data_IF_565001457919
#
_entry.id   IF_565001457919
#
_cell.length_a   1.000
_cell.length_b   1.000
_cell.length_c   1.000
_cell.angle_alpha   90.00
_cell.angle_beta   90.00
_cell.angle_gamma   90.00
#
_symmetry.space_group_name_H-M   'P 1'
#
loop_
_entity.id
_entity.type
_entity.pdbx_description
1 polymer ?
#
# COMPACT_ATOMS: atom_id res chain seq x y z
N UNK A 1 -17.26 -3.85 -7.24
CA UNK A 1 -16.76 -5.33 -7.66
C UNK A 1 -18.22 -5.71 -8.20
N UNK A 2 -19.31 -5.59 -6.67
CA UNK A 2 -20.48 -6.38 -6.93
C UNK A 2 -21.32 -5.57 -7.96
N UNK A 3 -21.37 -4.11 -7.61
CA UNK A 3 -21.93 -3.45 -8.36
C UNK A 3 -21.87 -2.97 -10.26
N UNK A 4 -20.39 -2.48 -10.08
CA UNK A 4 -19.91 -1.68 -11.39
C UNK A 4 -19.15 -2.56 -12.35
N UNK A 5 -19.37 -4.22 -11.34
CA UNK A 5 -18.63 -5.59 -11.98
C UNK A 5 -17.48 -5.13 -13.60
N UNK A 6 -16.49 -5.49 -12.92
CA UNK A 6 -15.76 -4.65 -14.09
C UNK A 6 -14.96 -5.74 -14.38
N UNK A 7 -14.39 -5.90 -15.76
CA UNK A 7 -14.15 -7.23 -16.85
C UNK A 7 -12.30 -6.34 -16.37
N UNK A 8 -11.82 -5.79 -16.11
CA UNK A 8 -10.36 -5.44 -15.80
C UNK A 8 -10.24 -4.41 -15.09
N UNK A 9 -9.31 -4.12 -14.17
CA UNK A 9 -8.97 -3.53 -13.23
C UNK A 9 -7.44 -2.67 -13.40
N UNK A 10 -7.08 -1.10 -12.87
CA UNK A 10 -5.77 -0.60 -13.00
C UNK A 10 -6.02 -0.41 -11.34
N UNK A 11 -5.02 -0.54 -10.83
CA UNK A 11 -4.31 -0.18 -9.37
C UNK A 11 -3.03 0.67 -9.24
N UNK A 12 -3.20 1.97 -9.14
CA UNK A 12 -2.62 2.77 -8.49
C UNK A 12 -1.70 2.57 -7.37
N UNK A 13 -0.55 2.34 -6.98
CA UNK A 13 0.22 2.09 -5.64
C UNK A 13 1.12 2.69 -5.28
N UNK A 14 0.59 4.39 -5.16
CA UNK A 14 1.34 5.31 -5.21
C UNK A 14 1.39 5.13 -2.95
N UNK A 15 3.08 5.22 -3.35
CA UNK A 15 4.05 5.05 -2.36
C UNK A 15 4.01 6.46 -1.18
N UNK A 16 3.55 7.47 -1.21
CA UNK A 16 3.32 8.51 -0.63
C UNK A 16 2.65 8.61 0.46
N UNK A 17 1.54 7.36 0.37
CA UNK A 17 0.53 7.19 1.40
C UNK A 17 1.58 6.59 3.08
N UNK A 18 2.86 6.12 2.75
CA UNK A 18 3.56 5.62 3.93
C UNK A 18 3.69 5.89 4.74
N UNK A 19 3.79 5.15 6.43
CA UNK A 19 4.75 6.08 6.85
C UNK A 19 5.75 6.48 6.98
N UNK A 20 5.91 7.96 7.36
CA UNK A 20 7.63 8.44 7.41
C UNK A 20 7.66 9.14 5.84
N UNK A 21 6.63 9.17 4.88
CA UNK A 21 6.69 10.04 3.49
C UNK A 21 7.49 11.32 4.03
N UNK A 22 8.00 11.65 2.69
CA UNK A 22 8.39 13.03 3.20
C UNK A 22 7.44 14.98 2.50
N UNK A 23 5.89 13.86 2.22
CA UNK A 23 5.22 14.95 1.58
C UNK A 23 3.91 14.28 2.14
N UNK A 24 3.39 13.34 1.74
CA UNK A 24 2.37 12.22 2.70
C UNK A 24 2.41 12.17 3.77
N UNK A 25 1.55 12.38 4.80
CA UNK A 25 0.90 12.89 6.00
C UNK A 25 0.03 11.48 6.79
N UNK A 26 0.26 10.28 5.90
CA UNK A 26 -0.40 8.98 6.18
C UNK A 26 0.44 8.19 7.00
N UNK A 27 0.04 7.22 7.79
CA UNK A 27 0.74 6.09 8.88
C UNK A 27 1.28 5.09 8.40
N UNK A 28 0.82 4.58 6.77
CA UNK A 28 0.64 3.01 6.79
C UNK A 28 1.83 2.36 6.68
N UNK A 29 1.67 1.34 7.60
CA UNK A 29 3.10 0.06 7.11
C UNK A 29 3.00 -0.18 5.86
N UNK A 30 4.10 -0.85 4.92
CA UNK A 30 4.34 -1.81 3.82
C UNK A 30 2.92 -2.85 3.94
N UNK A 31 3.13 -3.60 4.92
CA UNK A 31 2.25 -4.79 4.69
C UNK A 31 0.46 -4.33 4.90
N UNK A 32 0.79 -2.99 5.44
CA UNK A 32 -1.28 -2.43 5.48
C UNK A 32 -1.52 -2.08 3.80
N UNK A 33 -0.56 -1.37 3.17
CA UNK A 33 -0.31 -0.89 1.56
C UNK A 33 -0.77 -1.82 0.96
N UNK A 34 0.27 -2.84 1.39
CA UNK A 34 -0.15 -4.33 0.21
C UNK A 34 -1.12 -4.99 0.23
N UNK A 35 -1.81 -5.16 1.50
CA UNK A 35 -3.05 -5.31 2.03
C UNK A 35 -3.93 -5.14 0.88
N UNK A 36 -3.98 -4.09 0.34
CA UNK A 36 -4.84 -3.49 -0.98
C UNK A 36 -4.61 -3.98 -2.16
N UNK A 37 -3.34 -4.44 -2.57
CA UNK A 37 -2.64 -5.34 -3.69
C UNK A 37 -3.72 -6.33 -3.66
N UNK A 38 -3.21 -7.42 -2.35
CA UNK A 38 -3.76 -8.68 -2.46
C UNK A 38 -5.29 -8.81 -2.44
N UNK A 39 -6.03 -7.75 -1.73
CA UNK A 39 -7.78 -7.33 -1.94
C UNK A 39 -7.82 -7.99 -3.14
N UNK A 40 -7.55 -6.86 -4.03
CA UNK A 40 -7.73 -6.42 -5.20
C UNK A 40 -7.73 -7.87 -6.11
N UNK A 41 -6.12 -8.43 -6.19
CA UNK A 41 -5.68 -9.67 -6.85
C UNK A 41 -6.66 -10.48 -6.48
N UNK A 42 -7.07 -11.08 -5.59
CA UNK A 42 -8.21 -12.54 -5.16
C UNK A 42 -9.27 -12.17 -6.10
N UNK A 43 -9.84 -10.90 -6.53
CA UNK A 43 -10.92 -10.64 -7.74
C UNK A 43 -10.56 -12.08 -9.02
N UNK A 44 -9.31 -11.91 -9.16
CA UNK A 44 -8.82 -12.77 -10.17
C UNK A 44 -9.27 -12.16 -11.85
N UNK A 45 -9.09 -10.93 -11.60
CA UNK A 45 -9.34 -10.00 -13.15
C UNK A 45 -8.32 -9.60 -13.38
N UNK A 46 -8.00 -9.46 -14.83
CA UNK A 46 -7.22 -8.70 -15.56
C UNK A 46 -6.28 -7.15 -14.63
N UNK A 47 -5.14 -7.45 -14.03
CA UNK A 47 -4.98 -6.57 -12.99
C UNK A 47 -3.70 -5.76 -13.58
N UNK A 48 -3.88 -4.56 -14.04
CA UNK A 48 -2.50 -3.41 -13.82
C UNK A 48 -2.24 -2.86 -12.45
N UNK A 49 -0.98 -3.01 -12.31
CA UNK A 49 -0.09 -2.55 -11.15
C UNK A 49 0.57 -1.57 -11.89
N UNK A 50 0.02 -0.35 -11.47
CA UNK A 50 1.07 1.19 -11.75
C UNK A 50 1.90 1.59 -10.25
N UNK A 51 3.01 2.26 -10.47
CA UNK A 51 2.94 3.00 -9.38
C UNK A 51 2.65 4.57 -9.12
N UNK A 52 3.71 5.62 -8.55
CA UNK A 52 3.15 6.74 -8.56
C UNK A 52 4.16 8.05 -7.91
N UNK A 53 3.10 8.63 -6.75
CA UNK A 53 4.10 9.07 -5.70
C UNK A 53 4.82 8.21 -4.58
N UNK A 54 5.87 9.02 -3.90
CA UNK A 54 6.27 8.09 -3.26
C UNK A 54 7.57 9.20 -2.98
N UNK A 55 8.12 9.80 -1.43
CA UNK A 55 9.19 11.10 -1.53
C UNK A 55 9.88 10.54 -0.83
N UNK A 56 9.64 9.16 0.76
CA UNK A 56 10.92 8.54 0.86
C UNK A 56 11.19 7.41 0.08
N UNK A 57 12.76 7.68 -0.93
CA UNK A 57 12.65 6.75 -1.79
C UNK A 57 12.82 5.20 -1.64
N UNK A 58 13.63 5.00 -0.19
CA UNK A 58 13.82 3.73 0.14
C UNK A 58 12.55 3.20 0.87
N UNK A 59 11.43 3.49 1.11
CA UNK A 59 10.25 3.16 1.88
C UNK A 59 9.64 2.60 0.05
N UNK A 60 9.98 3.60 -0.78
CA UNK A 60 9.27 3.53 -1.97
C UNK A 60 9.81 2.14 -2.84
N UNK A 61 10.94 2.16 -2.69
CA UNK A 61 11.80 0.89 -3.09
C UNK A 61 11.12 -0.51 -2.22
N UNK A 62 11.24 -0.56 -0.98
CA UNK A 62 10.49 -1.45 -0.52
C UNK A 62 9.16 -2.04 -0.44
N UNK A 63 8.15 -0.67 -0.85
CA UNK A 63 7.21 -0.75 -0.82
C UNK A 63 6.64 -1.40 -2.12
N UNK A 64 7.14 -1.31 -3.54
CA UNK A 64 7.00 -1.98 -4.66
C UNK A 64 7.57 -3.31 -5.09
N UNK A 65 8.85 -3.40 -4.04
CA UNK A 65 9.78 -4.40 -3.90
C UNK A 65 8.28 -6.16 -2.86
N UNK A 66 8.01 -5.12 -2.07
CA UNK A 66 6.60 -6.36 -1.36
C UNK A 66 5.56 -6.29 -2.30
N UNK A 67 5.04 -5.11 -2.83
CA UNK A 67 4.14 -5.49 -3.37
C UNK A 67 4.12 -6.22 -4.96
N UNK A 68 5.20 -6.14 -4.92
CA UNK A 68 5.33 -7.04 -6.60
C UNK A 68 5.26 -9.09 -5.99
N UNK A 69 6.15 -8.85 -4.80
CA UNK A 69 5.99 -10.62 -4.02
C UNK A 69 4.42 -10.65 -3.87
N UNK A 70 3.64 -9.90 -3.28
CA UNK A 70 2.42 -10.25 -3.28
C UNK A 70 1.62 -10.04 -4.45
N UNK A 71 1.91 -9.82 -5.67
CA UNK A 71 1.24 -9.84 -6.88
C UNK A 71 1.67 -11.32 -7.47
N UNK A 72 2.89 -11.95 -6.90
CA UNK A 72 3.20 -13.03 -7.23
C UNK A 72 2.94 -14.52 -6.57
N UNK A 73 1.96 -14.04 -5.29
CA UNK A 73 1.71 -14.68 -4.32
C UNK A 73 2.90 -15.29 -4.09
N UNK A 74 3.85 -15.00 -3.35
CA UNK A 74 5.23 -15.39 -2.79
C UNK A 74 5.32 -14.50 -1.37
N UNK A 75 6.17 -15.14 -0.42
CA UNK A 75 6.79 -14.64 0.43
C UNK A 75 8.09 -14.27 0.76
N UNK A 76 8.70 -12.75 0.89
CA UNK A 76 10.04 -12.98 0.65
C UNK A 76 10.90 -12.41 2.28
N UNK A 77 11.72 -12.54 2.70
CA UNK A 77 12.96 -12.59 3.74
C UNK A 77 12.45 -11.11 4.44
N UNK A 78 12.57 -10.79 5.52
CA UNK A 78 12.46 -9.50 6.25
C UNK A 78 14.26 -8.35 6.07
N UNK A 79 14.92 -9.48 5.88
CA UNK A 79 16.19 -9.16 5.92
C UNK A 79 16.04 -8.60 4.02
N UNK A 80 16.77 -7.41 4.05
CA UNK A 80 17.43 -7.45 2.25
C UNK A 80 18.30 -8.20 2.26
N UNK A 81 18.59 -8.24 0.85
CA UNK A 81 19.51 -8.76 -0.01
C UNK A 81 20.54 -7.54 -0.47
N UNK A 82 21.56 -8.33 -0.28
CA UNK A 82 22.74 -7.31 -0.62
C UNK A 82 22.53 -6.74 -2.23
N UNK A 83 22.76 -5.29 -2.53
CA UNK A 83 22.29 -4.98 -3.50
C UNK A 83 23.25 -3.33 -4.12
N UNK A 84 23.43 -2.88 -4.70
CA UNK A 84 24.19 -1.80 -5.30
C UNK A 84 23.70 -0.46 -4.38
N UNK A 85 22.76 -0.20 -3.78
CA UNK A 85 22.17 0.30 -3.17
C UNK A 85 21.63 0.19 -1.33
N UNK A 86 22.34 -0.89 -1.39
CA UNK A 86 22.14 -1.61 0.03
C UNK A 86 22.45 -0.79 1.35
N UNK A 87 23.23 -0.07 1.57
CA UNK A 87 24.00 1.19 2.19
C UNK A 87 22.67 2.41 1.85
N UNK A 88 21.79 2.52 1.43
CA UNK A 88 20.40 3.47 1.71
C UNK A 88 19.79 2.61 3.19
N UNK A 89 19.76 1.88 3.17
CA UNK A 89 18.43 0.98 4.17
C UNK A 89 19.08 0.92 5.29
N UNK A 90 20.24 1.38 5.86
CA UNK A 90 21.23 1.42 7.06
C UNK A 90 19.87 2.18 8.49
N UNK A 91 19.65 1.97 9.39
CA UNK A 91 20.55 1.07 10.18
C UNK A 91 20.32 -0.28 10.28
N UNK A 92 19.12 -0.28 9.50
CA UNK A 92 18.41 -2.09 9.97
C UNK A 92 18.53 -3.13 9.21
N UNK A 93 18.76 -2.54 7.77
CA UNK A 93 18.67 -3.26 6.45
C UNK A 93 17.96 -4.22 6.49
N UNK A 94 16.45 -3.64 6.67
CA UNK A 94 15.03 -4.65 6.51
C UNK A 94 14.28 -4.16 5.64
N UNK A 95 13.45 -4.91 5.38
CA UNK A 95 11.84 -4.88 4.09
C UNK A 95 11.05 -3.56 4.80
N UNK A 96 10.79 -4.57 5.93
CA UNK A 96 9.18 -3.60 6.63
C UNK A 96 9.82 -2.32 7.53
N UNK A 97 8.89 -1.40 7.06
CA UNK A 97 8.93 -0.23 7.97
C UNK A 97 8.05 -0.15 9.32
N UNK A 98 8.11 0.37 10.27
CA UNK A 98 7.28 0.32 11.47
C UNK A 98 6.46 1.93 11.28
N UNK A 99 5.15 1.69 11.87
CA UNK A 99 4.71 2.72 11.70
C UNK A 99 4.85 3.65 12.38
N UNK A 100 4.85 5.32 12.61
CA UNK A 100 5.21 6.23 13.58
C UNK A 100 4.04 6.17 14.68
N UNK A 101 4.54 6.70 15.98
CA UNK A 101 3.38 7.35 16.80
C UNK A 101 2.47 8.40 16.39
N UNK A 102 2.49 8.81 15.55
CA UNK A 102 1.50 10.03 14.33
C UNK A 102 0.27 9.20 15.18
N UNK A 103 -0.50 10.65 15.76
CA UNK A 103 -2.45 10.36 16.58
C UNK A 103 -3.09 10.10 15.20
N UNK A 104 -3.92 8.87 14.88
CA UNK A 104 -5.15 8.98 13.89
C UNK A 104 -6.09 9.61 14.58
N UNK A 105 -6.27 10.83 13.13
CA UNK A 105 -7.40 12.17 13.30
C UNK A 105 -8.49 11.27 12.84
N UNK A 106 -8.72 10.37 12.09
CA UNK A 106 -9.86 9.11 11.32
C UNK A 106 -10.41 8.98 12.91
N UNK A 107 -11.87 9.12 12.85
CA UNK A 107 -12.59 8.91 14.36
C UNK A 107 -12.88 7.55 13.65
N UNK A 108 -13.40 6.18 14.55
CA UNK A 108 -14.16 5.63 14.12
C UNK A 108 -15.78 5.99 12.96
N UNK A 109 -16.49 7.10 14.14
CA UNK A 109 -17.71 7.30 13.53
C UNK A 109 -17.51 8.38 11.98
N UNK A 110 -16.17 9.12 12.14
CA UNK A 110 -16.22 9.86 10.94
C UNK A 110 -15.73 8.53 9.67
N UNK A 111 -15.21 7.95 10.00
CA UNK A 111 -15.33 6.38 8.94
C UNK A 111 -16.39 6.08 8.29
N UNK A 112 -17.06 5.61 9.59
CA UNK A 112 -18.98 5.15 9.34
C UNK A 112 -19.32 5.72 8.08
N UNK A 113 -19.62 7.43 9.18
CA UNK A 113 -20.15 8.31 8.25
C UNK A 113 -20.37 8.32 6.79
N UNK A 114 -18.73 8.11 5.96
CA UNK A 114 -18.38 8.49 4.84
C UNK A 114 -18.62 7.34 4.42
N UNK A 115 -18.55 6.09 5.11
CA UNK A 115 -18.38 4.84 4.20
C UNK A 115 -20.30 4.78 3.71
N UNK A 116 -21.48 5.10 5.23
CA UNK A 116 -22.62 4.93 4.67
C UNK A 116 -22.86 5.80 3.57
N UNK A 117 -22.47 6.89 3.55
CA UNK A 117 -22.39 7.71 1.96
C UNK A 117 -22.13 6.56 0.82
N UNK A 118 -21.02 6.39 0.89
CA UNK A 118 -20.45 5.87 -0.24
C UNK A 118 -21.28 4.45 -0.87
N UNK A 119 -21.96 4.19 0.46
CA UNK A 119 -22.73 2.72 0.33
C UNK A 119 -23.92 3.31 -0.31
N UNK A 120 -24.56 4.25 -0.05
CA UNK A 120 -25.90 4.57 -0.76
C UNK A 120 -25.63 4.97 -2.18
N UNK A 121 -24.27 5.88 -2.20
CA UNK A 121 -24.22 6.32 -3.66
C UNK A 121 -24.14 4.91 -4.43
N UNK A 122 -23.40 4.00 -4.39
CA UNK A 122 -23.26 2.89 -5.51
C UNK A 122 -24.74 2.04 -5.45
N UNK A 123 -25.68 2.14 -4.43
CA UNK A 123 -27.01 1.14 -4.74
C UNK A 123 -28.05 2.03 -5.75
N UNK A 124 -27.15 3.13 -6.03
CA UNK A 124 -27.94 3.65 -7.61
C UNK A 124 -26.97 3.24 -8.97
#
# INVERSE_FOLDING_TARGET
MEVYRPSAVVLQCGADSLAGDRLGCFNLSLKGHAECVDFIRRYNLPLLLLGGGGYTIRNVARCWTYETAVALNCDIANELPYNDYFEYYGPDFKLHISPTNMTNQNTPEYLNKIKARLFENLRL
#
